data_IF_737887745371
#
_entry.id   IF_737887745371
#
_cell.length_a   1.000
_cell.length_b   1.000
_cell.length_c   1.000
_cell.angle_alpha   90.00
_cell.angle_beta   90.00
_cell.angle_gamma   90.00
#
_symmetry.space_group_name_H-M   'P 1'
#
loop_
_entity.id
_entity.type
_entity.pdbx_description
1 polymer ?
#
# COMPACT_ATOMS: atom_id res chain seq x y z
N UNK A 1 -35.72 -3.78 -10.31
CA UNK A 1 -35.23 -4.17 -8.93
C UNK A 1 -34.59 -5.43 -9.18
N UNK A 2 -33.34 -5.15 -8.36
CA UNK A 2 -32.27 -6.33 -7.86
C UNK A 2 -31.84 -6.20 -6.59
N UNK A 3 -32.01 -8.06 -6.21
CA UNK A 3 -32.14 -7.40 -4.64
C UNK A 3 -31.13 -7.78 -3.89
N UNK A 4 -31.37 -7.27 -3.03
CA UNK A 4 -29.99 -7.66 -1.52
C UNK A 4 -29.48 -8.60 -1.36
N UNK A 5 -29.26 -9.83 -1.62
CA UNK A 5 -29.26 -11.18 -0.48
C UNK A 5 -27.99 -10.87 0.93
N UNK A 6 -27.64 -9.85 0.66
CA UNK A 6 -26.45 -10.13 2.11
C UNK A 6 -26.36 -8.74 2.29
N UNK A 7 -26.89 -8.08 3.58
CA UNK A 7 -26.08 -7.01 3.91
C UNK A 7 -25.24 -6.73 5.04
N UNK A 8 -24.07 -6.40 5.36
CA UNK A 8 -23.08 -6.49 6.05
C UNK A 8 -22.26 -5.06 7.07
N UNK A 9 -22.29 -4.52 8.15
CA UNK A 9 -21.16 -3.67 8.33
C UNK A 9 -19.71 -4.44 8.60
N UNK A 10 -18.49 -3.77 8.04
CA UNK A 10 -17.26 -4.38 8.35
C UNK A 10 -16.87 -3.50 9.00
N UNK A 11 -16.93 -2.28 8.93
CA UNK A 11 -16.14 -1.30 9.74
C UNK A 11 -17.17 -0.22 10.35
N UNK A 12 -16.58 1.07 10.85
CA UNK A 12 -17.47 1.93 11.39
C UNK A 12 -18.09 2.91 10.07
N UNK A 13 -18.05 2.94 9.03
CA UNK A 13 -18.61 3.71 7.93
C UNK A 13 -18.42 2.51 6.46
N UNK A 14 -17.99 1.48 6.71
CA UNK A 14 -17.39 0.56 5.36
C UNK A 14 -18.81 -0.34 5.79
N UNK A 15 -19.54 -0.41 4.31
CA UNK A 15 -20.63 -1.64 4.21
C UNK A 15 -20.17 -2.65 2.79
N UNK A 16 -21.03 -4.14 3.39
CA UNK A 16 -20.58 -4.70 2.04
C UNK A 16 -22.19 -4.95 1.96
N UNK A 17 -22.57 -5.31 0.65
CA UNK A 17 -23.58 -5.69 0.47
C UNK A 17 -23.55 -6.83 -1.03
N UNK A 18 -24.30 -7.90 -1.07
CA UNK A 18 -24.34 -9.20 -2.43
C UNK A 18 -25.75 -8.99 -2.62
N UNK A 19 -25.79 -8.80 -4.53
CA UNK A 19 -26.80 -8.38 -4.55
C UNK A 19 -26.74 -9.97 -6.09
N UNK A 20 -28.40 -9.90 -6.37
CA UNK A 20 -28.47 -11.25 -7.12
C UNK A 20 -28.81 -10.43 -8.44
N UNK A 21 -27.74 -10.50 -9.17
CA UNK A 21 -27.68 -9.66 -10.90
C UNK A 21 -27.15 -10.97 -11.76
N UNK A 22 -27.81 -11.96 -12.08
CA UNK A 22 -27.09 -12.95 -12.64
C UNK A 22 -26.67 -12.98 -14.08
N UNK A 23 -27.13 -11.69 -14.67
CA UNK A 23 -26.50 -11.39 -15.92
C UNK A 23 -25.28 -10.82 -15.85
N UNK A 24 -25.23 -10.07 -14.52
CA UNK A 24 -23.20 -9.21 -14.63
C UNK A 24 -22.59 -10.11 -14.12
N UNK A 25 -23.09 -10.67 -13.17
CA UNK A 25 -22.28 -12.14 -12.36
C UNK A 25 -21.68 -13.44 -13.65
N UNK A 26 -22.50 -13.41 -14.67
CA UNK A 26 -21.95 -14.03 -15.49
C UNK A 26 -20.97 -13.56 -16.47
N UNK A 27 -20.86 -12.49 -16.65
CA UNK A 27 -19.89 -12.04 -17.70
C UNK A 27 -18.42 -10.85 -16.53
N UNK A 28 -18.72 -10.92 -15.59
CA UNK A 28 -17.78 -9.49 -14.67
C UNK A 28 -16.86 -9.99 -14.71
N UNK A 29 -15.83 -9.27 -14.63
CA UNK A 29 -14.13 -9.77 -14.97
C UNK A 29 -13.42 -8.86 -13.45
N UNK A 30 -12.41 -8.84 -13.07
CA UNK A 30 -11.61 -7.92 -11.97
C UNK A 30 -11.28 -6.59 -12.43
N UNK A 31 -11.50 -5.44 -11.88
CA UNK A 31 -11.24 -4.29 -11.93
C UNK A 31 -12.32 -3.48 -12.96
N UNK A 32 -13.19 -4.12 -13.61
CA UNK A 32 -14.70 -3.45 -13.82
C UNK A 32 -15.82 -3.18 -12.55
N UNK A 33 -16.65 -2.25 -12.83
CA UNK A 33 -17.34 -1.57 -11.79
C UNK A 33 -18.72 -1.62 -12.68
N UNK A 34 -19.61 -0.86 -11.38
CA UNK A 34 -21.62 -1.61 -11.73
C UNK A 34 -21.53 0.34 -11.77
N UNK A 35 -22.99 0.37 -12.00
CA UNK A 35 -23.42 1.62 -11.27
C UNK A 35 -24.58 1.07 -10.87
N UNK A 36 -25.04 2.05 -9.78
CA UNK A 36 -26.28 1.55 -9.03
C UNK A 36 -27.24 2.98 -9.08
N UNK A 37 -28.46 2.66 -8.59
CA UNK A 37 -29.68 3.95 -8.00
C UNK A 37 -30.42 3.02 -7.17
N UNK A 38 -30.26 3.36 -6.06
CA UNK A 38 -31.38 3.08 -5.15
C UNK A 38 -33.16 3.05 -5.52
N UNK A 39 -33.32 4.22 -5.72
CA UNK A 39 -34.77 4.51 -6.24
C UNK A 39 -35.22 5.69 -6.91
N UNK A 40 -36.59 5.92 -7.29
CA UNK A 40 -36.51 7.11 -8.55
C UNK A 40 -35.53 8.53 -8.35
N UNK A 41 -35.62 8.90 -7.20
CA UNK A 41 -35.13 9.95 -6.56
C UNK A 41 -33.78 10.21 -6.32
N UNK A 42 -33.11 8.59 -6.03
CA UNK A 42 -31.48 8.25 -5.77
C UNK A 42 -30.76 8.58 -7.03
N UNK A 43 -29.50 8.80 -6.88
CA UNK A 43 -28.05 9.35 -7.42
C UNK A 43 -28.07 8.00 -8.86
N UNK A 44 -26.82 8.09 -9.21
CA UNK A 44 -26.41 7.43 -10.10
C UNK A 44 -24.92 6.80 -9.28
N UNK A 45 -24.85 6.30 -9.07
CA UNK A 45 -23.18 5.84 -8.39
C UNK A 45 -22.56 4.95 -8.76
N UNK A 46 -21.33 5.09 -9.15
CA UNK A 46 -20.21 4.30 -9.92
C UNK A 46 -19.78 3.30 -8.46
N UNK A 47 -19.74 1.64 -8.46
CA UNK A 47 -19.28 0.87 -7.47
C UNK A 47 -18.42 -0.31 -7.80
N UNK A 48 -17.44 -0.68 -7.43
CA UNK A 48 -16.20 -1.10 -7.74
C UNK A 48 -16.99 -3.02 -7.28
N UNK A 49 -16.89 -3.97 -8.43
CA UNK A 49 -17.21 -5.22 -8.66
C UNK A 49 -15.67 -5.71 -7.28
N UNK A 50 -16.41 -6.23 -6.06
CA UNK A 50 -15.46 -6.59 -5.40
C UNK A 50 -15.62 -8.30 -5.48
N UNK A 51 -16.59 -8.91 -5.75
CA UNK A 51 -16.36 -10.53 -5.90
C UNK A 51 -18.07 -10.45 -6.45
N UNK A 52 -17.73 -11.65 -6.81
CA UNK A 52 -18.96 -12.30 -7.53
C UNK A 52 -18.87 -13.75 -7.81
N UNK A 53 -20.05 -14.18 -7.89
CA UNK A 53 -20.00 -15.55 -7.57
C UNK A 53 -21.44 -16.13 -8.84
N UNK A 54 -20.69 -16.82 -10.08
CA UNK A 54 -21.35 -17.24 -11.17
C UNK A 54 -22.46 -18.36 -11.36
N UNK A 55 -22.25 -19.35 -9.87
CA UNK A 55 -23.36 -20.11 -9.62
C UNK A 55 -24.75 -19.26 -9.19
N UNK A 56 -24.41 -18.52 -7.89
CA UNK A 56 -25.59 -17.95 -7.34
C UNK A 56 -26.04 -16.98 -7.91
N UNK A 57 -25.20 -16.70 -9.15
CA UNK A 57 -25.64 -14.88 -9.92
C UNK A 57 -25.88 -14.27 -9.36
N UNK A 58 -24.64 -13.99 -7.95
CA UNK A 58 -24.55 -12.50 -6.56
C UNK A 58 -23.43 -11.66 -7.58
N UNK A 59 -23.21 -10.77 -6.81
CA UNK A 59 -21.89 -9.22 -7.36
C UNK A 59 -22.12 -9.12 -5.80
N UNK A 60 -20.91 -8.72 -5.01
CA UNK A 60 -20.09 -8.33 -4.17
C UNK A 60 -20.09 -6.92 -4.11
N UNK A 61 -20.39 -6.30 -3.60
CA UNK A 61 -20.06 -4.57 -3.71
C UNK A 61 -19.63 -4.17 -2.18
N UNK A 62 -18.50 -3.43 -2.10
CA UNK A 62 -18.41 -2.96 -0.90
C UNK A 62 -18.07 -1.30 -1.10
N UNK A 63 -18.70 -0.25 -0.29
CA UNK A 63 -18.74 1.13 -0.01
C UNK A 63 -18.37 1.17 1.51
N UNK A 64 -17.77 2.99 1.12
CA UNK A 64 -17.65 3.87 2.57
C UNK A 64 -18.94 4.55 2.16
N UNK A 65 -19.20 5.04 3.46
CA UNK A 65 -19.86 6.53 3.66
C UNK A 65 -19.39 7.72 3.78
N UNK A 66 -19.64 8.61 2.26
CA UNK A 66 -18.79 9.46 1.86
C UNK A 66 -20.36 10.70 1.88
N UNK A 67 -21.26 10.17 1.47
CA UNK A 67 -22.39 11.28 1.30
C UNK A 67 -23.31 10.90 1.16
N UNK A 68 -24.51 11.84 0.49
CA UNK A 68 -26.25 10.93 0.70
C UNK A 68 -26.56 9.99 0.59
N UNK A 69 -26.29 9.37 -0.76
CA UNK A 69 -26.53 7.91 -1.32
C UNK A 69 -26.01 6.89 -0.73
N UNK A 70 -24.89 7.19 -0.34
CA UNK A 70 -23.62 5.97 0.38
C UNK A 70 -24.63 5.70 1.70
N UNK A 71 -25.22 7.05 2.58
CA UNK A 71 -25.40 6.85 3.92
C UNK A 71 -27.16 6.40 3.77
N UNK A 72 -27.87 6.76 2.55
CA UNK A 72 -28.78 5.75 2.75
C UNK A 72 -28.87 4.34 2.07
N UNK A 73 -27.84 3.74 1.30
CA UNK A 73 -27.43 2.69 1.25
C UNK A 73 -27.04 2.27 2.36
N UNK A 74 -26.24 2.05 3.34
CA UNK A 74 -26.18 1.61 5.02
C UNK A 74 -27.30 1.37 5.74
N UNK A 75 -28.08 1.94 5.66
CA UNK A 75 -29.52 1.51 6.05
C UNK A 75 -30.23 0.51 5.55
N UNK A 76 -29.97 0.15 4.15
CA UNK A 76 -30.89 -0.90 3.95
C UNK A 76 -29.85 -2.46 4.19
N UNK A 77 -31.20 -3.42 4.07
CA UNK A 77 -30.71 -4.56 4.51
C UNK A 77 -31.41 -5.77 3.43
N UNK A 78 -31.00 -7.07 3.43
CA UNK A 78 -31.29 -7.96 3.21
C UNK A 78 -32.98 -8.50 2.95
N UNK A 79 -32.78 -8.71 1.93
CA UNK A 79 -34.06 -8.34 0.80
C UNK A 79 -34.87 -7.27 0.59
N UNK A 80 -33.55 -5.88 0.60
CA UNK A 80 -34.32 -4.75 0.01
C UNK A 80 -33.71 -5.31 -1.68
N UNK A 81 -33.96 -3.92 -2.17
CA UNK A 81 -33.90 -4.24 -3.71
C UNK A 81 -33.06 -2.36 -4.27
N UNK A 82 -32.25 -2.54 -5.12
CA UNK A 82 -31.56 -1.68 -5.82
C UNK A 82 -32.56 -1.75 -6.98
N UNK A 83 -33.27 -0.22 -7.41
CA UNK A 83 -33.72 0.28 -8.50
C UNK A 83 -33.21 -0.50 -9.88
N UNK A 84 -32.38 -0.08 -9.98
CA UNK A 84 -31.19 -0.22 -11.29
C UNK A 84 -29.93 -0.10 -10.31
N UNK A 85 -28.83 -1.35 -11.74
CA UNK A 85 -28.03 -2.19 -11.45
C UNK A 85 -27.28 -1.60 -12.60
N UNK A 86 -26.50 -1.52 -13.21
CA UNK A 86 -26.09 -1.67 -14.37
C UNK A 86 -24.48 -1.77 -14.65
N UNK A 87 -24.08 -3.03 -15.06
CA UNK A 87 -23.04 -3.19 -16.03
C UNK A 87 -22.85 -4.95 -16.00
N UNK A 88 -21.31 -5.52 -16.06
CA UNK A 88 -20.30 -4.80 -15.89
C UNK A 88 -19.76 -3.55 -16.81
N UNK A 89 -18.82 -2.91 -16.30
CA UNK A 89 -18.58 -1.61 -16.98
C UNK A 89 -16.85 -1.31 -16.51
N UNK A 90 -16.16 -0.76 -18.08
CA UNK A 90 -15.04 0.13 -17.85
C UNK A 90 -13.93 -1.05 -18.63
N UNK A 91 -12.84 -1.46 -17.89
CA UNK A 91 -11.81 -2.27 -18.80
C UNK A 91 -11.27 -3.18 -18.41
N UNK A 92 -11.49 -4.69 -18.06
CA UNK A 92 -11.01 -5.76 -17.90
C UNK A 92 -8.94 -5.54 -17.08
N UNK A 93 -9.03 -5.79 -16.09
CA UNK A 93 -7.30 -6.08 -15.80
C UNK A 93 -6.55 -7.01 -17.22
N UNK A 94 -5.72 -6.78 -17.62
CA UNK A 94 -4.67 -7.87 -18.25
C UNK A 94 -4.34 -8.91 -17.25
N UNK A 95 -5.03 -10.30 -17.43
CA UNK A 95 -4.38 -11.17 -16.84
C UNK A 95 -2.83 -11.63 -17.23
N UNK A 96 -2.05 -11.69 -16.53
CA UNK A 96 -0.67 -12.66 -16.07
C UNK A 96 -0.96 -13.90 -16.53
N UNK A 97 -0.73 -14.83 -17.51
CA UNK A 97 -0.94 -16.42 -17.57
C UNK A 97 0.58 -17.12 -17.53
N UNK A 98 1.39 -17.11 -16.11
CA UNK A 98 2.45 -17.33 -15.82
C UNK A 98 2.03 -18.29 -14.75
N UNK A 99 2.68 -19.21 -14.74
CA UNK A 99 2.42 -20.33 -13.28
C UNK A 99 2.53 -20.10 -12.28
N UNK A 100 1.49 -20.56 -11.58
CA UNK A 100 1.60 -19.91 -9.56
C UNK A 100 2.72 -20.42 -9.05
N UNK A 101 3.10 -21.35 -9.24
CA UNK A 101 4.34 -21.67 -8.73
C UNK A 101 5.56 -20.52 -9.19
N UNK A 102 5.85 -20.39 -10.52
CA UNK A 102 6.45 -19.44 -11.00
C UNK A 102 6.46 -18.18 -10.18
N UNK A 103 5.49 -17.90 -10.29
CA UNK A 103 5.28 -16.03 -9.61
C UNK A 103 5.60 -16.24 -8.03
N UNK A 104 5.18 -17.38 -7.38
CA UNK A 104 5.29 -17.59 -5.76
C UNK A 104 7.09 -17.67 -5.84
N UNK A 105 7.75 -18.57 -6.89
CA UNK A 105 9.14 -18.67 -6.68
C UNK A 105 9.87 -17.44 -7.09
N UNK A 106 9.25 -16.59 -7.93
CA UNK A 106 9.65 -14.86 -8.03
C UNK A 106 9.73 -14.64 -6.87
N UNK A 107 11.26 -14.61 -6.08
CA UNK A 107 11.68 -13.81 -4.97
C UNK A 107 11.75 -12.48 -5.61
N UNK A 108 11.43 -11.58 -4.88
CA UNK A 108 11.50 -9.83 -5.84
C UNK A 108 13.02 -9.84 -5.02
N UNK A 109 13.93 -10.15 -6.12
CA UNK A 109 15.28 -10.53 -5.55
C UNK A 109 15.70 -11.13 -4.61
N UNK A 110 16.71 -12.44 -4.94
CA UNK A 110 17.28 -13.21 -5.04
C UNK A 110 18.49 -11.75 -5.21
N UNK A 111 18.67 -10.94 -5.29
CA UNK A 111 20.01 -10.29 -4.18
C UNK A 111 21.03 -11.30 -3.77
N UNK A 112 22.10 -11.82 -4.11
CA UNK A 112 23.00 -12.16 -3.81
C UNK A 112 23.66 -11.58 -2.83
N UNK A 113 23.55 -10.21 -2.27
CA UNK A 113 23.88 -9.40 -1.95
C UNK A 113 23.06 -8.21 -1.90
N UNK A 114 22.95 -7.64 -0.73
CA UNK A 114 21.90 -6.51 0.03
C UNK A 114 22.46 -5.36 -0.30
N UNK A 115 21.89 -3.99 -1.51
CA UNK A 115 22.78 -3.06 -1.31
C UNK A 115 21.62 -1.65 -0.02
N UNK A 116 22.66 -1.06 0.68
CA UNK A 116 21.98 -0.40 1.73
C UNK A 116 22.55 0.72 0.88
N UNK A 117 21.57 1.70 0.39
CA UNK A 117 21.90 3.03 0.25
C UNK A 117 21.42 4.28 1.81
N UNK A 118 22.64 4.45 1.79
CA UNK A 118 22.50 5.68 2.81
C UNK A 118 22.67 7.27 2.28
N UNK A 119 21.97 7.74 2.42
CA UNK A 119 22.02 9.00 1.81
C UNK A 119 21.54 10.12 3.38
N UNK A 120 22.43 11.11 3.32
CA UNK A 120 22.74 12.09 4.21
C UNK A 120 23.15 13.65 3.52
N UNK A 121 22.62 14.19 4.82
CA UNK A 121 22.45 15.63 4.32
C UNK A 121 23.85 16.39 4.13
N UNK A 122 25.16 15.70 5.25
CA UNK A 122 26.30 16.58 5.35
C UNK A 122 27.10 15.82 3.95
N UNK A 123 28.36 17.09 3.31
CA UNK A 123 29.52 16.57 2.63
C UNK A 123 29.69 15.56 2.71
N UNK A 124 30.63 14.95 1.67
CA UNK A 124 31.63 13.74 1.25
C UNK A 124 32.55 13.48 2.26
N UNK A 125 32.91 15.04 3.01
CA UNK A 125 34.08 14.58 3.73
C UNK A 125 33.96 15.04 5.07
N UNK A 126 34.83 15.22 6.15
CA UNK A 126 35.34 15.69 7.31
C UNK A 126 34.34 14.16 8.25
N UNK A 127 34.47 14.49 9.60
CA UNK A 127 34.81 13.03 10.49
C UNK A 127 33.03 12.75 10.45
N UNK A 128 31.90 12.84 9.81
CA UNK A 128 30.91 12.63 9.98
C UNK A 128 30.87 11.35 8.60
N UNK A 129 31.35 11.96 7.37
CA UNK A 129 31.55 11.17 6.43
C UNK A 129 32.72 10.36 6.57
N UNK A 130 33.84 9.91 7.41
CA UNK A 130 34.44 9.23 7.93
C UNK A 130 34.28 8.11 8.72
N UNK A 131 33.11 8.30 9.82
CA UNK A 131 32.16 7.50 10.03
C UNK A 131 30.92 7.17 9.56
N UNK A 132 30.63 7.34 8.71
CA UNK A 132 29.84 6.58 7.66
C UNK A 132 30.68 5.96 7.02
N UNK A 133 31.53 6.32 6.17
CA UNK A 133 32.10 5.21 5.46
C UNK A 133 32.80 4.11 6.45
N UNK A 134 33.09 4.42 7.64
CA UNK A 134 33.45 3.27 8.61
C UNK A 134 32.09 2.43 9.10
N UNK A 135 30.78 2.87 9.02
CA UNK A 135 29.96 1.98 9.03
C UNK A 135 29.24 0.75 7.74
N UNK A 136 29.69 1.79 6.71
CA UNK A 136 29.68 0.72 5.83
C UNK A 136 30.88 -0.28 5.14
N UNK A 137 32.01 -0.34 5.94
CA UNK A 137 32.90 -1.56 6.05
C UNK A 137 32.52 -2.22 7.28
N UNK A 138 31.94 -2.02 8.30
CA UNK A 138 31.32 -2.17 9.63
C UNK A 138 30.00 -3.35 8.85
N UNK A 139 29.16 -2.61 8.05
CA UNK A 139 28.10 -3.60 7.47
C UNK A 139 28.59 -4.51 7.13
N UNK A 140 29.49 -4.64 5.95
CA UNK A 140 30.10 -5.56 5.14
C UNK A 140 31.11 -7.02 5.88
N UNK A 141 31.42 -6.00 6.92
CA UNK A 141 32.30 -7.56 7.93
C UNK A 141 30.91 -7.99 8.53
N UNK A 142 30.04 -7.45 9.20
CA UNK A 142 29.53 -7.90 10.14
C UNK A 142 28.27 -8.62 9.18
N UNK A 143 27.98 -9.17 7.97
CA UNK A 143 27.00 -9.56 7.17
C UNK A 143 27.85 -10.64 6.63
N UNK A 144 28.96 -10.88 6.31
CA UNK A 144 29.92 -11.85 5.90
C UNK A 144 29.93 -11.53 4.45
N UNK A 145 29.93 -10.08 3.99
CA UNK A 145 29.64 -9.69 2.56
C UNK A 145 28.54 -9.57 2.16
N UNK A 146 27.46 -10.24 2.84
CA UNK A 146 25.94 -9.83 2.12
C UNK A 146 25.56 -8.71 2.01
N UNK A 147 26.30 -7.74 2.71
CA UNK A 147 25.23 -6.50 2.34
C UNK A 147 26.57 -5.35 2.35
N UNK A 148 26.47 -4.65 1.35
CA UNK A 148 27.18 -3.54 1.07
C UNK A 148 26.51 -2.16 0.73
N UNK A 149 26.91 -1.26 1.57
CA UNK A 149 26.50 0.08 1.78
C UNK A 149 27.01 1.06 0.44
N UNK A 150 26.31 1.85 -0.26
CA UNK A 150 26.18 3.03 -1.11
C UNK A 150 26.02 4.33 -0.43
N UNK A 151 27.16 5.07 -0.04
CA UNK A 151 27.49 6.41 0.50
C UNK A 151 26.92 7.82 -0.28
N UNK A 152 25.31 8.08 -0.13
CA UNK A 152 24.94 9.15 -1.06
C UNK A 152 24.91 10.24 0.18
N UNK A 153 25.85 11.31 -0.20
CA UNK A 153 26.02 12.54 0.30
C UNK A 153 25.43 13.41 -0.25
N UNK A 154 25.07 14.29 0.26
CA UNK A 154 24.41 15.89 0.50
C UNK A 154 23.27 15.61 -0.42
N UNK A 155 22.63 14.52 -0.05
CA UNK A 155 20.97 14.11 -1.15
C UNK A 155 20.10 13.68 0.35
N UNK A 156 19.23 13.54 0.00
CA UNK A 156 18.04 12.85 0.42
C UNK A 156 17.21 11.68 -0.39
N UNK A 157 16.48 10.84 0.23
CA UNK A 157 16.04 9.51 -0.37
C UNK A 157 15.11 9.60 -1.71
N UNK A 158 14.97 8.98 -2.61
CA UNK A 158 14.62 8.93 -3.67
C UNK A 158 12.82 8.90 -3.36
N UNK A 159 12.51 9.26 -4.14
CA UNK A 159 10.82 9.32 -5.06
C UNK A 159 10.41 7.99 -4.73
N UNK A 160 8.74 8.12 -4.22
CA UNK A 160 8.28 6.62 -3.95
C UNK A 160 8.28 5.68 -5.04
N UNK A 161 8.44 6.01 -6.09
CA UNK A 161 8.52 4.85 -7.09
C UNK A 161 10.04 4.27 -7.37
N UNK A 162 11.13 5.36 -6.98
CA UNK A 162 12.05 4.87 -7.14
C UNK A 162 12.57 3.84 -5.56
N UNK A 163 11.85 4.26 -4.88
CA UNK A 163 12.37 3.44 -3.51
C UNK A 163 11.57 2.06 -3.66
N UNK A 164 10.18 1.95 -4.12
CA UNK A 164 9.63 0.51 -4.37
C UNK A 164 10.49 0.05 -5.33
N UNK A 165 10.83 0.80 -6.40
CA UNK A 165 11.90 -0.15 -7.43
C UNK A 165 13.17 -0.72 -6.92
N UNK A 166 13.32 0.00 -6.06
CA UNK A 166 14.92 -0.28 -4.89
C UNK A 166 14.39 -1.42 -4.28
N UNK A 167 13.13 -2.22 -3.51
CA UNK A 167 12.94 -2.68 -2.20
C UNK A 167 13.09 -4.14 -3.27
N UNK A 168 12.24 -3.71 -4.28
CA UNK A 168 12.22 -5.02 -5.66
C UNK A 168 13.37 -5.92 -5.53
N UNK A 169 13.88 -4.94 -6.08
CA UNK A 169 15.67 -5.37 -6.24
C UNK A 169 16.50 -6.03 -5.15
N UNK A 170 15.92 -5.78 -4.24
CA UNK A 170 16.38 -6.27 -2.95
C UNK A 170 17.33 -4.81 -2.11
N UNK A 171 16.73 -3.50 -2.53
CA UNK A 171 17.65 -2.76 -2.11
C UNK A 171 17.34 -1.86 -0.27
N UNK A 172 18.20 -1.72 0.53
CA UNK A 172 17.31 -0.88 1.89
C UNK A 172 17.70 0.12 1.92
N UNK A 173 17.03 1.31 2.24
CA UNK A 173 17.14 2.78 2.15
C UNK A 173 17.25 2.95 3.59
N UNK A 174 18.29 3.75 3.51
CA UNK A 174 18.39 4.57 5.15
C UNK A 174 18.67 5.52 4.83
N UNK A 175 18.13 6.54 6.08
CA UNK A 175 18.57 7.67 6.15
C UNK A 175 19.58 8.74 7.41
N UNK A 176 20.56 8.87 7.63
CA UNK A 176 20.80 9.84 8.85
C UNK A 176 19.51 9.87 9.50
N UNK A 177 19.54 9.64 11.25
CA UNK A 177 18.86 10.99 12.55
C UNK A 177 19.63 11.16 13.27
N UNK A 178 19.69 12.70 13.40
CA UNK A 178 21.02 12.97 14.22
C UNK A 178 20.29 13.20 15.79
N UNK A 179 20.96 13.20 17.09
CA UNK A 179 20.34 13.11 18.30
C UNK A 179 19.18 13.86 18.43
N UNK A 180 19.83 15.16 18.06
CA UNK A 180 19.32 16.36 18.40
C UNK A 180 17.43 16.24 17.82
N UNK A 181 17.66 15.76 16.99
CA UNK A 181 16.18 15.07 15.52
C UNK A 181 15.52 14.43 16.65
N UNK A 182 15.86 13.47 17.29
CA UNK A 182 15.58 12.38 18.41
C UNK A 182 15.05 13.05 19.63
N UNK A 183 15.85 14.22 20.02
CA UNK A 183 15.24 14.88 21.24
C UNK A 183 14.31 15.23 21.38
N UNK A 184 14.02 15.85 20.46
CA UNK A 184 12.30 16.37 20.32
C UNK A 184 11.29 15.18 20.34
N UNK A 185 11.26 14.08 20.38
CA UNK A 185 10.28 12.86 20.44
C UNK A 185 10.57 11.74 21.53
N UNK A 186 11.85 11.79 22.25
CA UNK A 186 12.47 11.41 23.26
C UNK A 186 13.47 12.33 23.99
N UNK A 187 13.44 13.10 25.35
CA UNK A 187 14.54 13.97 26.08
C UNK A 187 15.99 12.35 26.56
N UNK A 188 15.55 11.80 26.03
CA UNK A 188 17.08 10.18 26.62
C UNK A 188 18.35 10.96 25.66
N UNK A 189 17.63 11.37 24.45
CA UNK A 189 18.36 11.47 23.58
C UNK A 189 19.40 12.48 23.58
N UNK A 190 18.71 14.14 24.52
CA UNK A 190 19.57 15.25 24.55
C UNK A 190 20.81 15.23 25.51
N UNK A 191 20.98 13.41 26.05
CA UNK A 191 22.23 13.92 26.60
C UNK A 191 23.68 13.95 25.51
N UNK A 192 23.20 13.51 24.57
CA UNK A 192 24.56 13.60 23.21
C UNK A 192 24.32 14.78 22.94
N UNK A 193 23.47 15.83 23.30
CA UNK A 193 24.01 17.09 22.97
C UNK A 193 24.71 17.86 23.90
N UNK A 194 24.81 17.20 25.29
CA UNK A 194 25.70 18.18 26.18
C UNK A 194 27.22 18.53 26.05
N UNK A 195 27.25 19.70 26.22
CA UNK A 195 28.59 20.51 25.84
C UNK A 195 29.87 19.84 26.79
N UNK A 196 31.12 19.29 26.13
CA UNK A 196 32.27 18.82 26.94
C UNK A 196 31.85 17.40 27.04
N UNK A 197 30.67 16.49 26.69
CA UNK A 197 30.43 15.26 26.51
C UNK A 197 31.40 14.35 25.76
N UNK A 198 32.12 14.95 24.41
CA UNK A 198 33.06 14.19 24.09
C UNK A 198 34.50 15.12 23.92
N UNK A 199 35.58 14.58 24.03
CA UNK A 199 37.12 15.20 24.38
C UNK A 199 37.71 15.84 23.66
N UNK A 200 37.00 15.91 21.92
CA UNK A 200 37.08 16.16 20.75
C UNK A 200 36.14 16.12 19.99
N UNK A 201 35.47 16.93 19.35
CA UNK A 201 34.90 17.53 18.62
C UNK A 201 35.93 18.25 17.05
#
# INVERSE_FOLDING_TARGET
MFKIIKAEKLAEKIYLMEVEVPRVARVCQPREFIIVKIDEGGERIPLTICNYDRENGTVTIVFQIVGDSTLRMSSMSACDSFQDFVGPLGKPSTFIKEDVGVVKARKYANASHVLVKYSVTYPSTGRQAEGTLKLGELIEECSDGRMKMEFDPSSQMGDKTATFEGLVNGTIEMTECDATDRSAFNDMWSVFSLPHLWENG
#
